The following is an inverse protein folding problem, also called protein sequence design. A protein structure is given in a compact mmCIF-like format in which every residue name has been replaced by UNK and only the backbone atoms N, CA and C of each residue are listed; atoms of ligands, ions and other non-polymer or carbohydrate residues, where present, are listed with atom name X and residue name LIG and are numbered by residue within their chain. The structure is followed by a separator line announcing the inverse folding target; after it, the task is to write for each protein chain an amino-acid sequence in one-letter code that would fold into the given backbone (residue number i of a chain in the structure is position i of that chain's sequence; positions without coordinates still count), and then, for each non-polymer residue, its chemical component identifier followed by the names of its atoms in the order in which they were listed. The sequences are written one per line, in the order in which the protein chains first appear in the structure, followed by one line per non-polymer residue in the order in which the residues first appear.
data_IF_749800902863
#
_entry.id   IF_749800902863
#
_cell.length_a   1.000
_cell.length_b   1.000
_cell.length_c   1.000
_cell.angle_alpha   90.00
_cell.angle_beta   90.00
_cell.angle_gamma   90.00
#
_symmetry.space_group_name_H-M   'P 1'
#
loop_
_entity.id
_entity.type
_entity.pdbx_description
1 polymer ?
#
# COMPACT_ATOMS: atom_id res chain seq x y z
N UNK A 1 40.85 -9.25 -27.82
CA UNK A 1 41.06 -9.66 -26.58
C UNK A 1 40.41 -11.16 -26.87
N UNK A 2 41.28 -12.19 -27.34
CA UNK A 2 40.43 -13.45 -27.57
C UNK A 2 40.04 -14.54 -26.51
N UNK A 3 40.55 -14.56 -25.47
CA UNK A 3 40.89 -15.49 -24.78
C UNK A 3 39.32 -15.11 -23.47
N UNK A 4 38.58 -14.29 -23.62
CA UNK A 4 37.53 -13.78 -23.00
C UNK A 4 35.73 -14.08 -24.23
N UNK A 5 35.74 -14.29 -25.57
CA UNK A 5 35.57 -13.86 -26.30
C UNK A 5 33.41 -14.57 -26.04
N UNK A 6 33.47 -15.89 -25.35
CA UNK A 6 31.95 -16.35 -25.01
C UNK A 6 31.63 -15.95 -23.70
N UNK A 7 32.62 -15.53 -22.72
CA UNK A 7 32.30 -15.11 -21.51
C UNK A 7 31.95 -14.12 -21.09
N UNK A 8 32.09 -13.05 -22.37
CA UNK A 8 31.55 -11.55 -22.83
C UNK A 8 30.40 -11.30 -22.54
N UNK A 9 29.43 -12.75 -22.97
CA UNK A 9 27.96 -12.41 -23.22
C UNK A 9 27.60 -12.90 -22.25
N UNK A 10 28.13 -14.17 -21.52
CA UNK A 10 27.78 -14.29 -19.86
C UNK A 10 28.00 -13.00 -18.88
N UNK A 11 28.86 -12.38 -18.74
CA UNK A 11 28.94 -10.99 -18.08
C UNK A 11 28.11 -10.38 -18.49
N UNK A 12 27.81 -9.75 -19.82
CA UNK A 12 26.72 -9.04 -19.98
C UNK A 12 25.68 -9.21 -20.01
N UNK A 13 24.70 -10.63 -19.84
CA UNK A 13 23.61 -10.91 -19.49
C UNK A 13 23.18 -11.22 -17.77
N UNK A 14 24.57 -11.28 -17.24
CA UNK A 14 24.73 -10.88 -15.92
C UNK A 14 24.07 -9.30 -15.53
N UNK A 15 25.04 -8.86 -16.07
CA UNK A 15 24.52 -7.39 -15.66
C UNK A 15 23.50 -6.74 -16.15
N UNK A 16 22.64 -7.69 -17.52
CA UNK A 16 21.43 -7.22 -17.92
C UNK A 16 20.53 -7.46 -16.12
N UNK A 17 20.85 -8.82 -15.93
CA UNK A 17 20.11 -9.57 -15.12
C UNK A 17 20.08 -8.59 -13.80
N UNK A 18 21.07 -7.94 -13.40
CA UNK A 18 20.95 -7.17 -12.05
C UNK A 18 20.62 -6.06 -12.29
N UNK A 19 21.00 -5.21 -13.63
CA UNK A 19 19.93 -4.26 -13.85
C UNK A 19 18.66 -4.31 -13.63
N UNK A 20 17.97 -5.32 -14.35
CA UNK A 20 16.21 -5.75 -14.28
C UNK A 20 15.70 -6.01 -12.57
N UNK A 21 16.91 -6.67 -11.99
CA UNK A 21 16.55 -7.00 -10.50
C UNK A 21 16.76 -5.19 -9.76
N UNK A 22 17.79 -4.22 -10.19
CA UNK A 22 17.75 -3.16 -9.32
C UNK A 22 16.59 -2.39 -9.95
N UNK A 23 15.85 -2.46 -11.34
CA UNK A 23 15.06 -1.64 -11.75
C UNK A 23 13.23 -2.12 -10.95
N UNK A 24 13.43 -3.45 -10.50
CA UNK A 24 12.20 -3.83 -9.61
C UNK A 24 12.52 -3.27 -8.60
N UNK A 25 13.12 -3.57 -7.91
CA UNK A 25 13.53 -3.14 -6.17
C UNK A 25 13.20 -1.80 -6.44
N UNK A 26 13.66 -0.75 -7.32
CA UNK A 26 13.43 0.68 -7.57
C UNK A 26 12.08 1.23 -7.66
N UNK A 27 11.11 0.11 -8.65
CA UNK A 27 9.56 0.34 -8.67
C UNK A 27 9.40 -0.38 -7.34
N UNK A 28 9.41 -1.04 -6.23
CA UNK A 28 8.93 -1.23 -5.59
C UNK A 28 9.00 -0.28 -4.28
N UNK A 29 10.33 0.31 -4.09
CA UNK A 29 10.68 1.11 -2.80
C UNK A 29 9.62 2.66 -3.50
N UNK A 30 9.52 3.00 -4.83
CA UNK A 30 8.74 4.31 -4.91
C UNK A 30 7.20 4.02 -4.81
N UNK A 31 6.46 2.72 -5.27
CA UNK A 31 5.27 2.41 -4.44
C UNK A 31 4.84 2.50 -2.96
N UNK A 32 6.30 1.83 -2.08
CA UNK A 32 6.37 1.46 -0.65
C UNK A 32 5.84 3.88 -0.19
N UNK A 33 6.73 4.46 -1.19
CA UNK A 33 6.70 6.04 -0.80
C UNK A 33 5.64 6.56 -1.18
N UNK A 34 5.03 5.71 -2.65
CA UNK A 34 3.55 6.60 -2.80
C UNK A 34 2.35 5.93 -1.46
N UNK A 35 2.32 4.81 -0.80
CA UNK A 35 1.29 4.21 -0.15
C UNK A 35 2.17 4.92 1.49
N UNK A 36 2.80 4.98 1.81
CA UNK A 36 3.21 5.50 2.76
C UNK A 36 2.54 7.28 2.66
N UNK A 37 2.97 7.77 2.05
CA UNK A 37 2.29 8.99 2.23
C UNK A 37 0.78 9.49 2.17
N UNK A 38 -0.03 8.26 1.37
CA UNK A 38 -1.05 7.93 1.45
C UNK A 38 -1.57 7.58 2.98
N UNK A 39 -1.12 6.42 3.49
CA UNK A 39 -1.24 6.25 5.06
C UNK A 39 -1.08 7.51 5.56
N UNK A 40 -0.08 8.11 5.71
CA UNK A 40 -0.01 9.28 6.69
C UNK A 40 -0.93 9.65 6.63
N UNK A 41 -1.79 10.48 5.04
CA UNK A 41 -2.73 11.27 4.98
C UNK A 41 -4.33 10.64 5.83
N UNK A 42 -4.43 9.32 5.58
CA UNK A 42 -5.64 8.43 6.14
C UNK A 42 -5.15 9.21 7.83
N UNK A 43 -4.03 8.64 8.69
CA UNK A 43 -4.05 8.68 9.82
C UNK A 43 -4.32 9.76 10.59
N UNK A 44 -3.71 11.18 9.26
CA UNK A 44 -4.07 12.64 9.78
C UNK A 44 -5.49 13.11 9.91
N UNK A 45 -6.61 12.17 9.11
CA UNK A 45 -8.00 12.30 9.41
C UNK A 45 -8.53 11.22 10.03
N UNK A 46 -7.72 10.24 10.38
CA UNK A 46 -9.39 9.41 11.29
C UNK A 46 -7.97 9.45 12.19
N UNK A 47 -9.46 9.31 13.52
CA UNK A 47 -9.03 9.28 14.67
C UNK A 47 -8.66 10.87 15.45
N UNK A 48 -8.64 11.65 14.39
CA UNK A 48 -8.46 13.15 14.50
C UNK A 48 -9.10 13.56 16.01
N UNK A 49 -8.59 13.82 17.63
CA UNK A 49 -9.45 14.58 18.35
C UNK A 49 -10.07 15.31 17.85
N UNK A 50 -11.23 15.91 18.83
CA UNK A 50 -11.94 16.74 18.35
C UNK A 50 -11.68 18.37 17.94
N UNK A 51 -12.23 18.56 16.54
CA UNK A 51 -11.73 20.01 16.20
C UNK A 51 -12.98 20.70 16.50
N UNK A 52 -12.44 21.85 17.06
CA UNK A 52 -13.36 23.23 17.67
C UNK A 52 -15.08 22.71 18.39
N UNK A 53 -14.60 21.34 19.07
CA UNK A 53 -15.46 20.93 20.37
C UNK A 53 -16.57 19.96 19.26
N UNK A 54 -16.39 19.61 18.74
CA UNK A 54 -17.17 18.83 17.63
C UNK A 54 -16.41 16.72 17.79
N UNK A 55 -17.16 16.71 18.76
CA UNK A 55 -17.35 15.52 19.23
C UNK A 55 -17.57 14.13 18.52
N UNK A 56 -18.60 14.39 17.42
CA UNK A 56 -18.90 13.64 16.02
C UNK A 56 -17.74 13.74 14.80
N UNK A 57 -16.60 14.58 14.55
CA UNK A 57 -16.06 15.02 13.55
C UNK A 57 -15.62 13.80 12.81
N UNK A 58 -15.29 12.71 13.49
CA UNK A 58 -14.67 11.66 12.27
C UNK A 58 -15.29 10.44 12.26
N UNK A 59 -17.30 10.99 12.97
CA UNK A 59 -18.48 9.91 13.16
C UNK A 59 -19.32 10.35 11.63
N UNK A 60 -19.00 11.28 10.77
CA UNK A 60 -19.80 12.24 10.04
C UNK A 60 -19.10 12.45 9.01
N UNK A 61 -20.46 12.02 7.37
CA UNK A 61 -20.14 12.35 6.15
C UNK A 61 -18.56 11.24 5.62
N UNK A 62 -18.50 11.87 4.72
CA UNK A 62 -16.84 11.15 4.14
C UNK A 62 -15.87 10.88 5.20
N UNK A 63 -16.05 11.65 6.26
CA UNK A 63 -14.79 11.27 7.45
C UNK A 63 -15.21 9.83 8.13
N UNK A 64 -16.73 9.37 8.38
CA UNK A 64 -16.93 8.25 8.81
C UNK A 64 -16.83 7.27 7.14
N UNK A 65 -16.53 7.46 6.27
CA UNK A 65 -16.39 6.84 5.14
C UNK A 65 -14.82 6.03 5.59
N UNK A 66 -13.82 7.15 5.34
CA UNK A 66 -12.26 6.90 5.93
C UNK A 66 -12.08 6.00 6.81
N UNK A 67 -12.90 6.49 7.89
CA UNK A 67 -12.60 5.05 9.21
C UNK A 67 -12.89 3.76 9.14
N UNK A 68 -14.22 3.85 8.45
CA UNK A 68 -14.76 2.09 7.91
C UNK A 68 -13.81 2.02 6.97
N UNK A 69 -13.31 2.24 6.09
CA UNK A 69 -12.11 1.87 5.27
C UNK A 69 -10.85 1.67 5.82
N UNK A 70 -10.33 2.46 6.99
CA UNK A 70 -9.45 2.14 7.88
C UNK A 70 -9.74 0.70 8.54
N UNK A 71 -10.62 0.70 8.83
CA UNK A 71 -11.03 -0.69 9.74
C UNK A 71 -11.60 -1.98 8.82
N UNK A 72 -11.24 -1.66 7.39
CA UNK A 72 -11.60 -2.48 6.49
C UNK A 72 -9.80 -3.22 6.29
N UNK A 73 -8.98 -2.03 6.54
CA UNK A 73 -7.96 -2.61 6.23
C UNK A 73 -7.20 -3.08 7.55
N UNK A 74 -7.50 -2.57 8.69
CA UNK A 74 -6.15 -2.80 9.90
C UNK A 74 -6.94 -3.60 11.19
N UNK A 75 -8.43 -3.85 10.43
CA UNK A 75 -9.84 -4.42 11.96
C UNK A 75 -10.44 -5.58 11.04
N UNK A 76 -9.25 -6.67 9.80
CA UNK A 76 -10.08 -7.81 9.71
C UNK A 76 -9.96 -8.75 11.24
N UNK A 77 -10.57 -9.53 11.01
CA UNK A 77 -10.89 -10.99 12.07
C UNK A 77 -10.72 -12.14 10.99
N UNK A 78 -10.15 -13.21 11.40
CA UNK A 78 -10.52 -14.56 11.01
C UNK A 78 -11.79 -14.64 11.37
N UNK A 79 -11.97 -16.05 11.08
CA UNK A 79 -13.14 -16.80 11.14
C UNK A 79 -13.29 -17.27 12.76
N UNK A 80 -12.41 -17.51 13.29
CA UNK A 80 -12.29 -17.68 15.10
C UNK A 80 -12.12 -16.61 15.41
N UNK A 81 -12.39 -15.18 15.06
CA UNK A 81 -12.53 -14.16 15.51
C UNK A 81 -10.86 -13.56 15.90
N UNK A 82 -10.11 -14.14 15.47
CA UNK A 82 -8.79 -13.84 15.64
C UNK A 82 -8.56 -12.33 15.14
N UNK A 83 -7.12 -11.58 15.15
CA UNK A 83 -6.94 -10.46 14.19
C UNK A 83 -6.10 -10.99 13.31
N UNK A 84 -6.77 -10.62 12.38
CA UNK A 84 -6.04 -11.08 10.88
C UNK A 84 -5.37 -9.92 10.54
N UNK A 85 -3.81 -9.96 10.01
CA UNK A 85 -3.42 -8.88 9.36
C UNK A 85 -2.42 -9.15 8.03
N UNK A 86 -3.14 -8.90 6.59
CA UNK A 86 -2.91 -9.17 5.75
C UNK A 86 -2.22 -8.47 5.24
N UNK A 87 -0.90 -8.26 4.88
CA UNK A 87 -0.04 -7.21 4.33
C UNK A 87 -0.51 -7.09 2.57
N UNK A 88 -0.38 -8.17 1.96
CA UNK A 88 -1.08 -8.18 0.52
C UNK A 88 -2.27 -7.35 0.09
N UNK A 89 -3.19 -7.71 0.91
CA UNK A 89 -4.36 -6.74 0.72
C UNK A 89 -4.21 -5.52 1.32
N UNK A 90 -3.43 -5.30 2.38
CA UNK A 90 -3.75 -3.50 2.44
C UNK A 90 -2.90 -3.07 1.25
N UNK A 91 -1.85 -3.59 0.95
CA UNK A 91 -0.98 -3.19 -0.37
C UNK A 91 -1.89 -2.97 -1.44
N UNK A 92 -2.82 -4.02 -1.84
CA UNK A 92 -3.33 -4.29 -3.43
C UNK A 92 -4.74 -2.82 -2.98
N UNK A 93 -5.43 -2.47 -1.62
CA UNK A 93 -6.46 -2.22 -1.49
C UNK A 93 -6.24 -0.61 -1.36
N UNK A 94 -4.62 -0.14 -0.67
CA UNK A 94 -4.02 1.26 -0.90
C UNK A 94 -3.81 1.70 -2.53
N UNK A 95 -2.97 0.86 -2.96
CA UNK A 95 -2.75 1.12 -4.63
C UNK A 95 -4.14 1.53 -5.39
N UNK A 96 -5.30 0.52 -4.86
CA UNK A 96 -6.57 0.67 -5.76
C UNK A 96 -7.02 2.36 -5.43
N UNK A 97 -6.90 2.36 -4.00
CA UNK A 97 -7.55 3.58 -3.87
C UNK A 97 -6.42 5.40 -4.27
N UNK A 98 -5.04 4.66 -4.31
CA UNK A 98 -4.15 5.74 -5.12
C UNK A 98 -4.29 5.68 -6.25
N UNK A 99 -4.67 4.94 -6.77
CA UNK A 99 -5.13 4.50 -8.54
C UNK A 99 -6.71 5.44 -8.51
N UNK A 100 -7.58 5.18 -7.70
CA UNK A 100 -8.82 5.88 -7.83
C UNK A 100 -9.12 4.90 -9.04
N UNK A 101 -9.62 3.30 -8.55
CA UNK A 101 -10.30 2.21 -9.42
C UNK A 101 -11.79 2.46 -8.96
N UNK A 102 -12.39 1.72 -10.65
CA UNK A 102 -13.54 1.75 -10.34
C UNK A 102 -14.26 0.76 -9.86
N UNK A 103 -13.51 -0.12 -9.17
CA UNK A 103 -13.76 -1.43 -8.38
C UNK A 103 -14.84 -1.12 -6.76
N UNK A 104 -15.79 -1.70 -6.82
CA UNK A 104 -16.48 -1.23 -5.81
C UNK A 104 -15.78 -2.22 -3.93
N UNK A 105 -15.87 -1.63 -3.42
CA UNK A 105 -15.30 -2.32 -1.50
C UNK A 105 -16.77 -2.07 -0.68
N UNK A 106 -17.00 -3.47 -0.33
CA UNK A 106 -18.48 -3.06 0.57
C UNK A 106 -17.73 -3.14 2.17
N UNK A 107 -18.01 -1.88 2.71
CA UNK A 107 -17.33 -1.46 4.13
C UNK A 107 -18.21 -1.78 5.41
N UNK A 108 -18.11 -2.20 6.18
CA UNK A 108 -18.79 -3.06 7.37
C UNK A 108 -19.06 -1.94 8.70
N UNK A 109 -20.01 -1.50 9.25
CA UNK A 109 -19.66 -0.94 10.99
C UNK A 109 -19.54 -2.07 11.58
#
# INVERSE_FOLDING_TARGET
MPMIGARFYVQLDALQAQCDIQEDELAKEMECGRLYRLLVKLGTVNERPELNLDVTWSETGDRYMLKLFRDYLFHTVTEDGRPWLNQSHIVQCLNKLDAGTLEKVQLMS
#
